data_IF_436805721510
#
_entry.id   IF_436805721510
#
_cell.length_a   1.000
_cell.length_b   1.000
_cell.length_c   1.000
_cell.angle_alpha   90.00
_cell.angle_beta   90.00
_cell.angle_gamma   90.00
#
_symmetry.space_group_name_H-M   'P 1'
#
loop_
_entity.id
_entity.type
_entity.pdbx_description
1 polymer ?
#
# COMPACT_ATOMS: atom_id res chain seq x y z
N UNK A 1 6.44 -22.17 6.24
CA UNK A 1 5.66 -21.94 4.63
C UNK A 1 4.48 -21.01 4.90
N UNK A 2 5.09 -19.87 4.70
CA UNK A 2 3.61 -18.35 4.59
C UNK A 2 3.87 -18.29 2.61
N UNK A 3 3.14 -19.23 2.19
CA UNK A 3 3.20 -19.28 0.71
C UNK A 3 2.49 -18.77 -0.30
N UNK A 4 2.18 -18.12 -1.24
CA UNK A 4 1.28 -17.66 -2.11
C UNK A 4 0.17 -16.63 -1.84
N UNK A 5 -0.47 -17.13 -0.98
CA UNK A 5 -1.99 -16.10 -0.51
C UNK A 5 -1.70 -14.70 -0.36
N UNK A 6 -0.93 -14.54 0.01
CA UNK A 6 -0.60 -12.71 0.35
C UNK A 6 -0.59 -12.07 -0.58
N UNK A 7 0.16 -12.31 -1.96
CA UNK A 7 0.29 -11.92 -2.97
C UNK A 7 -1.56 -11.76 -3.91
N UNK A 8 -1.68 -12.78 -3.87
CA UNK A 8 -3.21 -13.08 -4.92
C UNK A 8 -4.13 -11.98 -3.82
N UNK A 9 -3.81 -11.84 -2.73
CA UNK A 9 -5.55 -10.64 -1.94
C UNK A 9 -4.97 -9.20 -2.64
N UNK A 10 -3.95 -8.84 -2.79
CA UNK A 10 -3.43 -7.68 -3.30
C UNK A 10 -3.70 -7.17 -4.61
N UNK A 11 -3.74 -8.49 -5.39
CA UNK A 11 -3.88 -8.10 -6.92
C UNK A 11 -5.46 -8.55 -7.31
N UNK A 12 -6.25 -9.20 -6.79
CA UNK A 12 -7.89 -9.72 -6.38
C UNK A 12 -8.54 -8.73 -6.45
N UNK A 13 -8.06 -7.29 -5.76
CA UNK A 13 -8.81 -6.00 -5.22
C UNK A 13 -8.67 -4.90 -6.89
N UNK A 14 -7.46 -4.87 -8.01
CA UNK A 14 -7.58 -4.11 -8.94
C UNK A 14 -9.00 -4.09 -9.95
N UNK A 15 -9.84 -4.96 -10.04
CA UNK A 15 -10.80 -5.49 -11.05
C UNK A 15 -12.11 -4.96 -10.28
N UNK A 16 -12.23 -4.64 -8.29
CA UNK A 16 -13.70 -4.27 -7.99
C UNK A 16 -13.80 -2.61 -7.55
N UNK A 17 -12.90 -1.91 -7.40
CA UNK A 17 -12.87 -0.33 -7.50
C UNK A 17 -12.40 0.52 -8.31
N UNK A 18 -13.56 0.78 -9.55
CA UNK A 18 -12.59 1.91 -10.56
C UNK A 18 -12.51 2.96 -9.75
N UNK A 19 -11.65 4.33 -10.13
CA UNK A 19 -10.74 5.04 -9.95
C UNK A 19 -11.94 6.27 -9.34
N UNK A 20 -12.68 6.63 -9.33
CA UNK A 20 -13.88 7.09 -9.91
C UNK A 20 -14.39 8.10 -8.53
N UNK A 21 -13.89 7.07 -7.44
CA UNK A 21 -14.71 7.89 -5.89
C UNK A 21 -14.06 8.97 -5.65
N UNK A 22 -12.78 9.59 -5.87
CA UNK A 22 -12.07 10.76 -5.93
C UNK A 22 -12.77 12.22 -6.06
N UNK A 23 -14.05 12.18 -5.68
CA UNK A 23 -14.58 13.91 -5.48
C UNK A 23 -15.90 13.36 -4.34
N UNK A 24 -15.54 13.70 -3.56
CA UNK A 24 -16.22 14.12 -2.48
C UNK A 24 -15.45 15.67 -2.25
N UNK A 25 -16.50 16.86 -2.13
CA UNK A 25 -15.45 18.16 -2.00
C UNK A 25 -14.83 18.72 -1.67
N UNK A 26 -13.82 19.66 -1.77
CA UNK A 26 -13.06 20.77 -1.16
C UNK A 26 -14.43 21.68 -0.69
N UNK A 27 -14.81 21.22 0.13
CA UNK A 27 -16.13 21.97 0.91
C UNK A 27 -14.97 22.74 1.79
N UNK A 28 -15.54 24.47 1.53
CA UNK A 28 -14.38 25.60 2.06
C UNK A 28 -14.88 25.36 3.85
N UNK A 29 -13.58 25.75 4.29
CA UNK A 29 -13.80 25.84 6.08
C UNK A 29 -15.11 26.62 6.33
N UNK A 30 -16.25 26.04 7.26
CA UNK A 30 -16.90 26.41 8.09
C UNK A 30 -16.52 26.35 9.50
N UNK A 31 -16.11 27.14 9.88
CA UNK A 31 -15.88 26.81 11.53
C UNK A 31 -17.25 26.92 11.96
N UNK A 32 -17.61 25.39 13.04
CA UNK A 32 -18.62 25.71 13.98
C UNK A 32 -18.18 24.86 15.16
N UNK A 33 -18.08 25.70 15.83
CA UNK A 33 -18.19 25.76 17.54
C UNK A 33 -19.00 24.90 17.95
N UNK A 34 -18.86 24.11 18.50
CA UNK A 34 -20.15 23.69 19.78
C UNK A 34 -21.17 22.15 19.21
N UNK A 35 -20.83 21.02 19.85
CA UNK A 35 -21.63 20.12 20.34
C UNK A 35 -21.40 18.98 21.22
N UNK A 36 -20.37 18.85 22.40
CA UNK A 36 -19.70 17.31 22.34
C UNK A 36 -21.00 16.58 22.93
N UNK A 37 -21.65 15.83 21.62
CA UNK A 37 -22.52 14.53 22.27
C UNK A 37 -21.24 13.23 23.02
N UNK A 38 -21.51 12.98 24.02
CA UNK A 38 -20.65 12.07 24.77
C UNK A 38 -21.07 10.44 23.60
N UNK A 39 -19.87 10.06 23.91
CA UNK A 39 -19.67 8.77 22.59
C UNK A 39 -20.80 7.63 23.25
N UNK A 40 -21.87 7.49 22.57
CA UNK A 40 -22.40 6.47 22.74
C UNK A 40 -22.10 5.42 23.00
N UNK A 41 -22.24 4.07 24.56
CA UNK A 41 -21.68 3.66 24.70
C UNK A 41 -21.13 2.43 24.27
N UNK A 42 -22.08 2.22 23.02
CA UNK A 42 -21.82 1.31 22.07
C UNK A 42 -20.22 1.19 21.31
N UNK A 43 -20.08 2.85 20.84
CA UNK A 43 -19.12 3.20 20.34
C UNK A 43 -17.60 3.01 21.57
N UNK A 44 -17.82 3.79 22.79
CA UNK A 44 -16.96 3.19 23.24
C UNK A 44 -16.69 1.92 23.26
N UNK A 45 -17.47 0.50 23.60
CA UNK A 45 -17.46 -0.84 23.63
C UNK A 45 -16.73 -0.82 22.79
N UNK A 46 -17.19 -0.67 21.17
CA UNK A 46 -16.33 -1.16 19.99
C UNK A 46 -14.96 -0.77 19.96
N UNK A 47 -14.24 0.37 20.65
CA UNK A 47 -13.39 0.95 20.34
C UNK A 47 -12.11 -0.12 21.48
N UNK A 48 -12.81 -0.05 22.44
CA UNK A 48 -12.30 -0.70 23.86
C UNK A 48 -11.73 -2.53 23.29
N UNK A 49 -12.22 -2.61 22.12
CA UNK A 49 -12.36 -4.38 21.91
C UNK A 49 -11.12 -4.25 20.97
N UNK A 50 -10.51 -2.89 20.26
CA UNK A 50 -9.36 -2.83 19.26
C UNK A 50 -8.68 -2.85 20.06
N UNK A 51 -7.57 -3.39 20.09
CA UNK A 51 -6.05 -3.74 20.41
C UNK A 51 -5.94 -3.50 19.41
N UNK A 52 -4.19 -3.77 19.67
CA UNK A 52 -2.86 -3.05 18.56
C UNK A 52 -2.52 -4.38 17.72
N UNK A 53 -2.48 -5.85 18.74
CA UNK A 53 -2.77 -6.85 17.81
C UNK A 53 -3.42 -7.04 16.23
N UNK A 54 -5.03 -6.68 16.87
CA UNK A 54 -5.96 -7.10 15.71
C UNK A 54 -6.06 -5.86 15.22
N UNK A 55 -5.25 -4.70 14.81
CA UNK A 55 -5.03 -4.00 13.91
C UNK A 55 -4.16 -4.22 12.84
N UNK A 56 -3.03 -4.56 13.57
CA UNK A 56 -2.07 -4.44 12.74
C UNK A 56 -1.80 -5.56 12.12
N UNK A 57 -2.82 -6.79 12.34
CA UNK A 57 -2.90 -7.93 11.50
C UNK A 57 -3.44 -7.21 10.04
N UNK A 58 -3.79 -5.80 10.02
CA UNK A 58 -4.89 -5.44 8.72
C UNK A 58 -3.81 -4.22 8.09
N UNK A 59 -2.38 -4.43 8.79
CA UNK A 59 -1.94 -3.20 7.68
C UNK A 59 -1.48 -3.73 6.39
N UNK A 60 -1.69 -4.71 6.21
CA UNK A 60 -1.73 -5.33 4.58
C UNK A 60 -3.03 -4.68 3.58
N UNK A 61 -3.65 -4.07 4.06
CA UNK A 61 -5.04 -3.45 3.72
C UNK A 61 -5.16 -2.01 3.74
N UNK A 62 -5.62 -1.57 2.73
CA UNK A 62 -5.92 0.07 3.19
C UNK A 62 -6.63 0.14 4.69
N UNK A 63 -6.84 1.25 5.15
CA UNK A 63 -7.50 1.54 6.34
C UNK A 63 -8.74 1.67 6.15
N UNK A 64 -9.57 2.12 4.96
CA UNK A 64 -10.70 1.71 4.77
C UNK A 64 -11.94 0.53 4.42
N UNK A 65 -10.79 -0.66 3.72
CA UNK A 65 -10.90 -1.87 4.00
C UNK A 65 -10.67 -2.51 5.48
N UNK A 66 -9.97 -2.33 6.32
CA UNK A 66 -9.67 -2.55 7.53
C UNK A 66 -10.93 -2.22 8.55
N UNK A 67 -11.36 -0.81 8.26
CA UNK A 67 -12.26 -0.55 9.00
C UNK A 67 -13.62 -1.40 8.86
N UNK A 68 -13.97 -1.77 7.56
CA UNK A 68 -15.06 -2.29 6.85
C UNK A 68 -14.85 -3.81 7.77
N UNK A 69 -13.94 -4.51 7.53
CA UNK A 69 -13.75 -5.79 8.07
C UNK A 69 -13.64 -5.69 9.50
N UNK A 70 -13.16 -4.41 10.46
CA UNK A 70 -13.27 -4.62 12.02
C UNK A 70 -14.39 -3.88 12.35
N UNK A 71 -15.77 -3.89 11.54
CA UNK A 71 -17.07 -3.23 12.00
C UNK A 71 -16.90 -2.12 12.85
N UNK A 72 -16.38 -1.15 12.24
CA UNK A 72 -16.24 0.47 12.90
C UNK A 72 -15.87 1.37 11.37
N UNK A 73 -16.23 2.39 11.63
CA UNK A 73 -15.98 3.59 11.09
C UNK A 73 -14.56 4.08 10.90
N UNK A 74 -14.03 4.16 9.56
CA UNK A 74 -12.46 5.16 9.30
C UNK A 74 -12.42 5.64 10.66
N UNK A 75 -12.80 7.02 10.67
CA UNK A 75 -12.89 8.11 11.50
C UNK A 75 -12.37 7.14 13.19
N UNK A 76 -13.46 6.21 13.49
CA UNK A 76 -13.29 5.45 14.56
C UNK A 76 -12.14 4.96 14.66
N UNK A 77 -11.78 4.18 13.46
CA UNK A 77 -10.16 3.55 13.61
C UNK A 77 -9.32 3.88 13.20
N UNK A 78 -8.97 5.40 12.89
CA UNK A 78 -8.07 6.39 12.60
C UNK A 78 -7.84 6.86 14.45
N UNK A 79 -8.52 6.80 14.90
CA UNK A 79 -8.72 7.87 16.37
C UNK A 79 -8.27 6.57 17.18
N UNK A 80 -8.60 5.26 17.37
CA UNK A 80 -8.13 4.30 18.05
C UNK A 80 -6.70 3.91 17.75
N UNK A 81 -6.09 3.99 16.48
CA UNK A 81 -5.17 3.61 16.46
C UNK A 81 -3.73 4.90 16.55
N UNK A 82 -4.52 6.15 16.63
CA UNK A 82 -3.93 7.05 17.68
C UNK A 82 -3.42 6.98 19.10
N UNK A 83 -4.51 5.87 19.76
CA UNK A 83 -4.35 5.98 21.14
C UNK A 83 -3.68 4.54 21.49
N UNK A 84 -3.28 3.92 20.31
CA UNK A 84 -2.39 2.74 20.22
C UNK A 84 -0.99 3.04 20.08
N UNK A 85 -1.15 4.51 19.69
CA UNK A 85 0.45 4.76 19.22
C UNK A 85 1.01 4.56 17.79
N UNK A 86 -0.05 4.29 16.99
CA UNK A 86 -0.20 3.88 15.45
C UNK A 86 0.08 5.23 15.01
N UNK A 87 0.92 6.10 14.78
CA UNK A 87 1.07 7.34 14.18
C UNK A 87 0.49 7.39 12.53
N UNK A 88 0.61 6.51 11.98
CA UNK A 88 0.14 6.92 10.48
C UNK A 88 0.09 4.92 9.88
N UNK A 89 -0.58 4.96 9.25
CA UNK A 89 -1.02 3.25 8.48
C UNK A 89 -0.29 2.98 7.44
N UNK A 90 0.73 1.46 7.64
CA UNK A 90 1.99 1.49 7.04
C UNK A 90 1.66 1.06 5.66
N UNK A 91 0.30 0.98 5.12
CA UNK A 91 0.28 0.22 3.76
C UNK A 91 0.88 0.71 2.80
N UNK A 92 0.91 2.10 2.92
CA UNK A 92 1.06 2.93 1.79
C UNK A 92 2.73 2.25 1.15
N UNK A 93 3.69 2.37 2.81
CA UNK A 93 4.68 1.86 2.17
C UNK A 93 5.13 0.55 2.00
N UNK A 94 4.36 -0.13 2.36
CA UNK A 94 4.43 -1.83 2.14
C UNK A 94 4.10 -2.38 0.71
N UNK A 95 2.79 -1.32 0.01
CA UNK A 95 2.34 -1.87 -0.94
C UNK A 95 3.46 -1.42 -2.26
N UNK A 96 4.09 -0.21 -1.37
CA UNK A 96 5.51 0.59 -2.27
C UNK A 96 6.33 -0.78 -2.87
N UNK A 97 6.90 -1.15 -1.82
CA UNK A 97 7.81 -2.58 -1.57
C UNK A 97 7.30 -3.53 -2.05
N UNK A 98 6.10 -4.06 -1.97
CA UNK A 98 5.17 -5.10 -2.75
C UNK A 98 5.45 -5.12 -4.44
N UNK A 99 4.85 -3.63 -4.84
CA UNK A 99 4.97 -3.06 -6.15
C UNK A 99 6.49 -3.38 -6.78
N UNK A 100 7.81 -3.21 -5.69
CA UNK A 100 8.71 -3.29 -6.40
C UNK A 100 9.58 -4.42 -6.25
N UNK A 101 8.93 -5.65 -5.42
CA UNK A 101 9.04 -7.26 -5.43
C UNK A 101 8.62 -7.45 -6.75
N UNK A 102 7.33 -7.19 -7.03
CA UNK A 102 6.82 -7.87 -8.22
C UNK A 102 7.49 -7.28 -9.65
N UNK A 103 7.46 -6.11 -9.74
CA UNK A 103 8.82 -5.44 -10.43
C UNK A 103 10.25 -6.28 -10.81
N UNK A 104 10.95 -6.22 -9.72
CA UNK A 104 12.37 -7.12 -9.79
C UNK A 104 12.04 -8.20 -9.92
N UNK A 105 10.76 -9.05 -9.87
CA UNK A 105 10.16 -10.72 -9.77
C UNK A 105 10.05 -10.72 -11.28
N UNK A 106 9.35 -9.36 -12.13
CA UNK A 106 8.94 -9.55 -13.40
C UNK A 106 10.10 -9.57 -14.55
N UNK A 107 11.45 -8.83 -13.90
CA UNK A 107 12.79 -8.79 -14.78
C UNK A 107 13.90 -9.19 -14.59
N UNK A 108 13.58 -10.07 -12.95
CA UNK A 108 15.10 -11.36 -12.85
C UNK A 108 15.43 -12.40 -13.61
N UNK A 109 16.63 -12.42 -13.90
CA UNK A 109 17.29 -13.97 -13.79
C UNK A 109 17.13 -14.54 -12.56
N UNK A 110 18.13 -15.48 -12.14
CA UNK A 110 17.99 -16.78 -11.67
C UNK A 110 18.61 -16.00 -10.11
N UNK A 111 19.44 -14.44 -10.19
CA UNK A 111 20.42 -13.86 -8.93
C UNK A 111 19.87 -12.83 -8.00
N UNK A 112 18.56 -12.16 -8.28
CA UNK A 112 18.08 -11.69 -8.18
C UNK A 112 17.56 -11.69 -6.18
N UNK A 113 17.57 -13.00 -5.74
CA UNK A 113 17.02 -13.30 -4.69
C UNK A 113 17.36 -12.46 -3.54
N UNK A 114 18.87 -11.86 -3.17
CA UNK A 114 19.29 -11.38 -2.51
C UNK A 114 18.69 -10.08 -2.31
N UNK A 115 17.88 -9.32 -3.65
CA UNK A 115 17.37 -8.20 -3.68
C UNK A 115 15.72 -8.22 -2.99
N UNK A 116 15.00 -9.46 -3.42
CA UNK A 116 13.78 -10.06 -2.90
C UNK A 116 13.85 -9.75 -1.66
N UNK A 117 14.93 -10.28 -1.15
CA UNK A 117 14.81 -10.82 0.47
C UNK A 117 15.06 -9.66 1.16
N UNK A 118 15.76 -8.20 0.56
CA UNK A 118 16.20 -7.42 1.28
C UNK A 118 14.99 -6.28 1.08
N UNK A 119 13.66 -6.46 0.37
CA UNK A 119 12.94 -5.90 0.33
C UNK A 119 11.76 -6.47 0.94
N UNK A 120 11.81 -7.65 1.60
CA UNK A 120 11.11 -7.91 2.60
C UNK A 120 11.27 -8.30 3.89
N UNK A 121 12.32 -8.28 4.09
CA UNK A 121 13.00 -7.35 5.48
C UNK A 121 12.39 -5.93 5.57
N UNK A 122 13.33 -5.27 4.82
CA UNK A 122 12.65 -4.05 4.84
C UNK A 122 10.74 -3.52 5.22
N UNK A 123 10.19 -4.69 4.19
CA UNK A 123 8.76 -4.43 4.84
C UNK A 123 8.53 -4.85 5.85
N UNK A 124 9.03 -5.43 6.63
CA UNK A 124 8.46 -6.23 8.45
C UNK A 124 9.38 -5.59 8.98
N UNK A 125 10.61 -4.44 9.11
CA UNK A 125 11.04 -3.78 9.85
C UNK A 125 10.10 -2.27 9.92
N UNK A 126 9.50 -1.77 8.70
CA UNK A 126 8.25 -1.04 8.89
C UNK A 126 7.28 -1.45 9.43
N UNK A 127 6.81 -2.55 9.27
CA UNK A 127 5.16 -2.98 10.34
C UNK A 127 6.07 -3.16 11.70
N UNK A 128 7.04 -3.23 12.06
CA UNK A 128 7.50 -3.19 13.46
C UNK A 128 8.03 -1.81 14.06
N UNK A 129 8.64 -1.22 13.32
CA UNK A 129 8.66 0.06 13.43
C UNK A 129 7.78 0.78 12.50
N UNK A 130 6.62 1.73 12.82
CA UNK A 130 6.03 2.36 11.97
C UNK A 130 6.84 3.42 11.13
N UNK A 131 7.62 4.49 12.23
CA UNK A 131 8.37 5.38 12.24
C UNK A 131 9.24 4.95 10.86
N UNK A 132 10.24 4.14 10.95
CA UNK A 132 10.65 3.63 9.50
C UNK A 132 10.88 4.28 8.32
N UNK A 133 11.74 5.04 7.73
CA UNK A 133 11.56 5.32 6.64
C UNK A 133 11.86 4.00 5.70
N UNK A 134 11.92 4.10 4.22
CA UNK A 134 11.95 3.74 3.53
C UNK A 134 13.70 3.86 3.06
N UNK A 135 14.35 2.85 3.22
CA UNK A 135 16.22 2.61 2.82
C UNK A 135 16.99 3.48 1.45
N UNK A 136 17.65 4.02 1.58
CA UNK A 136 18.11 4.88 0.55
C UNK A 136 18.55 3.49 -1.00
N UNK A 137 18.72 3.11 -0.64
CA UNK A 137 19.06 1.68 -1.59
C UNK A 137 17.85 1.05 -1.85
N UNK A 138 16.75 1.48 -1.51
CA UNK A 138 15.45 0.68 -2.21
C UNK A 138 14.75 1.71 -2.58
N UNK A 139 14.93 3.16 -1.97
CA UNK A 139 14.69 4.04 -3.59
C UNK A 139 15.39 4.13 -4.70
N UNK A 140 16.79 3.74 -4.55
CA UNK A 140 18.05 4.09 -5.79
C UNK A 140 17.67 2.68 -6.51
N UNK A 141 17.13 1.56 -6.21
CA UNK A 141 16.42 0.65 -6.77
C UNK A 141 15.34 0.61 -7.42
N UNK A 142 14.30 1.59 -7.02
CA UNK A 142 13.03 1.49 -7.78
C UNK A 142 13.47 2.39 -8.74
N UNK A 143 14.17 3.42 -8.47
CA UNK A 143 14.50 4.26 -10.03
C UNK A 143 15.26 3.50 -10.78
N UNK A 144 15.45 2.42 -11.01
CA UNK A 144 16.94 1.51 -11.99
C UNK A 144 15.81 0.40 -12.30
N UNK A 145 14.61 0.34 -11.41
CA UNK A 145 13.59 -0.93 -12.05
C UNK A 145 12.69 0.31 -12.74
N UNK A 146 12.15 1.30 -12.63
CA UNK A 146 11.45 2.05 -13.71
C UNK A 146 12.22 2.80 -14.86
N UNK A 147 13.50 2.79 -14.52
CA UNK A 147 14.12 3.11 -15.67
C UNK A 147 14.28 1.66 -16.96
N UNK A 148 14.66 0.81 -16.33
CA UNK A 148 14.65 -0.49 -17.29
C UNK A 148 13.42 -0.94 -17.38
N UNK A 149 12.47 -1.10 -17.17
CA UNK A 149 10.92 -0.90 -17.56
C UNK A 149 10.47 0.25 -19.27
N UNK A 150 11.15 1.40 -18.67
CA UNK A 150 10.90 2.26 -19.42
C UNK A 150 11.68 1.82 -20.89
N UNK A 151 12.77 1.75 -20.79
CA UNK A 151 13.88 0.58 -21.89
C UNK A 151 13.37 -0.31 -22.70
N UNK A 152 12.70 -1.48 -21.42
CA UNK A 152 11.99 -2.50 -22.22
C UNK A 152 11.00 -2.15 -22.63
N UNK A 153 10.13 -1.22 -22.59
CA UNK A 153 8.54 -0.61 -23.30
C UNK A 153 9.10 -0.11 -24.68
N UNK A 154 10.25 0.89 -24.96
CA UNK A 154 10.58 1.36 -26.10
C UNK A 154 11.74 0.51 -26.80
N UNK A 155 12.27 -0.56 -26.36
CA UNK A 155 12.75 -1.45 -27.28
C UNK A 155 11.71 -2.64 -27.90
N UNK A 156 10.04 -3.04 -27.19
CA UNK A 156 9.63 -3.57 -27.34
C UNK A 156 8.25 -2.70 -28.51
N UNK A 157 8.58 -1.24 -28.81
CA UNK A 157 7.94 -0.62 -29.05
C UNK A 157 8.55 -0.68 -30.83
N UNK A 158 10.25 -0.06 -30.77
CA UNK A 158 10.90 -0.24 -31.86
C UNK A 158 10.78 -1.80 -32.65
N UNK A 159 10.74 -2.89 -31.60
CA UNK A 159 10.34 -4.51 -32.46
C UNK A 159 9.07 -4.46 -32.95
N UNK A 160 8.48 -4.04 -32.56
CA UNK A 160 6.83 -3.76 -33.08
C UNK A 160 6.95 -3.15 -34.38
N UNK A 161 7.32 -1.92 -34.39
CA UNK A 161 7.81 -0.47 -36.13
C UNK A 161 8.70 -1.83 -36.99
N UNK A 162 9.62 -2.41 -36.44
CA UNK A 162 10.51 -3.39 -37.54
C UNK A 162 9.69 -4.30 -38.05
N UNK A 163 9.13 -5.37 -37.20
CA UNK A 163 8.42 -5.99 -37.68
C UNK A 163 7.14 -5.51 -38.34
N UNK A 164 6.28 -4.52 -38.21
CA UNK A 164 5.30 -4.46 -39.06
C UNK A 164 5.75 -3.38 -40.12
N UNK A 165 7.18 -3.72 -41.13
CA UNK A 165 7.42 -2.96 -41.81
C UNK A 165 7.40 -1.77 -41.97
N UNK A 166 7.32 -0.94 -41.30
CA UNK A 166 7.38 0.47 -40.77
C UNK A 166 8.94 1.37 -41.09
N UNK A 167 9.86 0.52 -41.31
CA UNK A 167 11.48 1.32 -40.88
C UNK A 167 11.79 1.91 -42.09
N UNK A 168 11.76 3.38 -41.70
CA UNK A 168 12.75 3.74 -42.56
C UNK A 168 14.06 3.76 -43.12
N UNK A 169 13.60 3.80 -44.67
CA UNK A 169 15.60 3.33 -45.00
C UNK A 169 16.75 4.40 -44.90
#
# INVERSE_FOLDING_TARGET
MASSNTIRRIYAMKDVYPISDITDGVNPIHVQVGSQTPPSNRIRSKRAALTYNHVAEKFTMPISIAAKELGVSTSTLKYRCRELGIPYWPYLKIKSLATLESSVLGFARAGSQHIIRHIREEMEAIMDNLTLKISDETKDLRYRMYELKKKDEEESHRGCLVKLGMGIA
#
